data_IF_400813608923
#
_entry.id   IF_400813608923
#
_cell.length_a   1.000
_cell.length_b   1.000
_cell.length_c   1.000
_cell.angle_alpha   90.00
_cell.angle_beta   90.00
_cell.angle_gamma   90.00
#
_symmetry.space_group_name_H-M   'P 1'
#
loop_
_entity.id
_entity.type
_entity.pdbx_description
1 polymer ?
#
# COMPACT_ATOMS: atom_id res chain seq x y z
N UNK A 1 -18.56 26.63 -3.55
CA UNK A 1 -18.29 25.61 -4.45
C UNK A 1 -16.98 25.39 -5.30
N UNK A 2 -16.35 26.53 -5.43
CA UNK A 2 -15.57 26.54 -6.12
C UNK A 2 -13.80 27.02 -5.15
N UNK A 3 -14.21 26.71 -4.09
CA UNK A 3 -13.09 26.53 -3.15
C UNK A 3 -12.33 25.23 -3.01
N UNK A 4 -13.42 24.46 -3.05
CA UNK A 4 -13.31 23.12 -2.68
C UNK A 4 -12.47 22.19 -4.07
N UNK A 5 -12.77 22.76 -5.04
CA UNK A 5 -12.40 22.05 -6.48
C UNK A 5 -10.67 22.61 -6.05
N UNK A 6 -10.37 23.35 -5.97
CA UNK A 6 -9.08 24.23 -6.11
C UNK A 6 -8.21 23.59 -4.95
N UNK A 7 -8.65 23.70 -3.50
CA UNK A 7 -8.17 23.63 -2.51
C UNK A 7 -7.89 21.77 -2.42
N UNK A 8 -8.44 21.27 -2.45
CA UNK A 8 -8.10 19.70 -2.99
C UNK A 8 -6.77 19.53 -3.30
N UNK A 9 -6.81 19.58 -4.67
CA UNK A 9 -5.54 19.51 -5.75
C UNK A 9 -3.98 19.97 -4.72
N UNK A 10 -4.71 21.68 -4.45
CA UNK A 10 -3.46 22.07 -4.00
C UNK A 10 -2.69 21.36 -2.26
N UNK A 11 -4.31 21.05 -1.24
CA UNK A 11 -3.84 20.17 -0.63
C UNK A 11 -2.63 19.33 -0.53
N UNK A 12 -3.38 18.37 -1.38
CA UNK A 12 -2.44 16.97 -2.04
C UNK A 12 -1.37 17.49 -2.50
N UNK A 13 -1.17 18.04 -3.67
CA UNK A 13 0.10 19.07 -4.43
C UNK A 13 1.50 19.31 -2.76
N UNK A 14 0.79 19.97 -2.26
CA UNK A 14 1.20 20.20 -0.89
C UNK A 14 1.87 18.87 0.57
N UNK A 15 1.10 18.12 0.06
CA UNK A 15 1.54 16.95 1.03
C UNK A 15 2.47 16.08 0.56
N UNK A 16 2.25 16.01 -0.71
CA UNK A 16 3.49 15.29 -1.87
C UNK A 16 4.35 15.57 -1.92
N UNK A 17 4.76 17.13 -2.17
CA UNK A 17 6.09 17.84 -2.15
C UNK A 17 6.04 18.26 -1.18
N UNK A 18 6.01 18.45 -0.28
CA UNK A 18 5.45 18.23 1.64
C UNK A 18 6.41 17.46 1.79
N UNK A 19 5.78 16.15 1.67
CA UNK A 19 6.42 14.73 2.23
C UNK A 19 7.44 14.42 1.05
N UNK A 20 7.78 15.15 -0.20
CA UNK A 20 9.23 14.73 -0.66
C UNK A 20 10.39 15.36 -0.19
N UNK A 21 10.09 16.93 0.10
CA UNK A 21 10.69 17.79 0.27
C UNK A 21 11.82 16.90 2.36
N UNK A 22 10.81 16.44 3.05
CA UNK A 22 10.66 16.13 4.52
C UNK A 22 11.64 14.75 3.57
N UNK A 23 11.43 14.04 2.90
CA UNK A 23 12.17 12.62 2.86
C UNK A 23 13.11 12.18 1.98
N UNK A 24 13.63 13.37 1.48
CA UNK A 24 14.69 13.61 1.16
C UNK A 24 15.81 12.93 1.55
N UNK A 25 16.85 12.53 1.27
CA UNK A 25 18.00 12.20 1.96
C UNK A 25 19.22 13.10 2.06
N UNK A 26 19.50 13.48 3.25
CA UNK A 26 20.70 14.65 3.31
C UNK A 26 22.09 13.72 2.59
N UNK A 27 22.84 15.10 2.53
CA UNK A 27 24.11 14.28 1.73
C UNK A 27 24.95 13.54 3.04
N UNK A 28 25.00 14.15 4.19
CA UNK A 28 25.41 13.70 5.37
C UNK A 28 25.09 11.95 5.47
N UNK A 29 23.37 11.52 5.25
CA UNK A 29 22.82 10.63 5.68
C UNK A 29 23.51 9.96 4.53
N UNK A 30 23.33 10.30 3.26
CA UNK A 30 23.80 9.36 1.97
C UNK A 30 25.53 9.28 2.37
N UNK A 31 26.38 10.03 3.23
CA UNK A 31 27.45 9.66 3.24
C UNK A 31 27.62 8.32 4.36
N UNK A 32 26.91 8.60 5.09
CA UNK A 32 26.89 7.80 6.38
C UNK A 32 26.60 6.21 5.92
N UNK A 33 25.72 5.91 5.46
CA UNK A 33 25.35 4.91 4.58
C UNK A 33 26.26 4.63 3.81
N UNK A 34 27.26 5.21 3.07
CA UNK A 34 28.64 4.72 2.38
C UNK A 34 30.03 3.72 3.33
N UNK A 35 30.02 4.65 4.35
CA UNK A 35 30.86 4.44 5.84
C UNK A 35 30.47 3.18 6.79
N UNK A 36 29.18 2.76 6.69
CA UNK A 36 28.95 1.64 7.26
C UNK A 36 29.10 0.25 7.02
N UNK A 37 29.88 0.04 5.46
CA UNK A 37 30.34 -0.55 4.55
C UNK A 37 31.39 -1.16 4.70
N UNK A 38 31.97 -1.40 6.16
CA UNK A 38 33.26 -2.61 6.72
C UNK A 38 32.89 -3.24 6.20
N UNK A 39 33.34 -4.57 5.41
CA UNK A 39 33.44 -5.95 4.84
C UNK A 39 34.58 -6.09 5.55
N UNK A 40 34.26 -7.25 6.72
CA UNK A 40 35.37 -8.29 7.22
C UNK A 40 35.67 -9.22 5.36
N UNK A 41 36.74 -9.18 4.93
CA UNK A 41 37.37 -10.16 4.29
C UNK A 41 37.57 -11.36 5.21
N UNK A 42 36.77 -12.20 5.40
CA UNK A 42 37.37 -13.58 5.25
C UNK A 42 37.92 -14.62 4.62
N UNK A 43 39.54 -14.08 4.62
CA UNK A 43 40.06 -14.90 3.59
C UNK A 43 39.63 -16.49 4.31
N UNK A 44 39.05 -16.97 2.42
CA UNK A 44 39.50 -18.56 3.02
C UNK A 44 41.07 -19.23 2.66
N UNK A 45 41.59 -19.15 3.31
CA UNK A 45 43.22 -19.46 3.35
C UNK A 45 43.04 -20.91 2.92
N UNK A 46 43.25 -21.30 1.44
CA UNK A 46 43.39 -22.44 0.55
C UNK A 46 44.61 -22.84 0.91
N UNK A 47 44.69 -23.75 2.06
CA UNK A 47 45.94 -24.42 2.23
C UNK A 47 47.47 -24.53 0.72
N UNK A 48 48.20 -23.78 0.90
CA UNK A 48 49.36 -24.20 -0.27
C UNK A 48 50.70 -23.85 0.81
N UNK A 49 51.44 -25.33 0.88
CA UNK A 49 52.32 -26.14 1.25
C UNK A 49 53.12 -24.89 0.49
N UNK A 50 54.31 -24.12 1.47
CA UNK A 50 55.39 -23.70 1.76
C UNK A 50 55.40 -22.56 2.75
N UNK A 51 56.26 -23.05 3.29
CA UNK A 51 56.97 -21.51 4.40
C UNK A 51 57.80 -20.58 4.45
N UNK A 52 57.25 -19.41 4.65
CA UNK A 52 58.21 -18.46 5.17
C UNK A 52 57.72 -17.17 5.78
N UNK A 53 57.95 -17.14 7.00
CA UNK A 53 57.85 -16.07 7.65
C UNK A 53 58.20 -14.52 7.23
N UNK A 54 56.94 -13.89 7.18
CA UNK A 54 57.95 -12.20 7.33
C UNK A 54 56.40 -11.36 7.80
N UNK A 55 56.91 -10.72 8.84
CA UNK A 55 55.98 -9.64 9.88
C UNK A 55 56.07 -8.09 9.55
N UNK A 56 55.56 -7.40 9.53
CA UNK A 56 55.56 -5.55 9.43
C UNK A 56 55.23 -5.09 8.53
N UNK A 57 54.42 -3.91 8.78
CA UNK A 57 54.45 -2.77 7.91
C UNK A 57 52.79 -2.21 8.02
N UNK A 58 52.39 -1.35 8.55
CA UNK A 58 51.49 -0.62 8.27
C UNK A 58 51.85 0.25 7.39
N UNK A 59 51.15 0.71 6.70
CA UNK A 59 50.93 2.23 5.83
C UNK A 59 49.27 2.38 5.14
N UNK A 60 48.80 2.89 6.59
CA UNK A 60 47.42 3.39 5.57
C UNK A 60 47.64 4.14 4.21
N UNK A 61 47.36 4.54 3.46
CA UNK A 61 46.84 5.15 2.56
C UNK A 61 46.24 5.15 1.51
N UNK A 62 45.07 5.92 1.13
CA UNK A 62 43.81 6.34 0.82
C UNK A 62 43.75 6.11 -0.81
N UNK A 63 43.10 4.98 -0.77
CA UNK A 63 42.75 4.66 -2.55
C UNK A 63 41.34 3.78 -3.04
N UNK A 64 40.44 4.05 -1.98
CA UNK A 64 38.87 3.46 -2.40
C UNK A 64 37.67 4.54 -3.32
N UNK A 65 38.27 3.83 -4.42
CA UNK A 65 37.04 4.10 -5.67
C UNK A 65 36.96 3.05 -6.71
N UNK A 66 38.22 2.39 -7.08
CA UNK A 66 37.83 0.62 -8.20
C UNK A 66 37.67 -0.06 -7.41
N UNK A 67 37.74 -0.91 -6.55
CA UNK A 67 37.74 -2.48 -6.32
C UNK A 67 36.87 -2.89 -5.27
N UNK A 68 35.62 -1.41 -5.03
CA UNK A 68 34.16 -2.34 -4.21
C UNK A 68 33.44 -2.94 -5.49
N UNK A 69 33.79 -2.58 -6.86
CA UNK A 69 32.64 -2.93 -7.64
C UNK A 69 33.28 -4.76 -8.48
N UNK A 70 34.04 -5.26 -8.27
CA UNK A 70 35.05 -6.16 -8.41
C UNK A 70 34.34 -7.41 -7.33
N UNK A 71 33.70 -7.31 -6.59
CA UNK A 71 33.54 -8.47 -6.06
C UNK A 71 31.87 -8.45 -5.56
N UNK A 72 31.24 -7.80 -6.36
CA UNK A 72 29.59 -7.83 -6.84
C UNK A 72 29.45 -9.24 -7.87
N UNK A 73 28.98 -10.06 -7.33
CA UNK A 73 28.27 -11.26 -8.32
C UNK A 73 27.51 -10.67 -9.39
N UNK A 74 27.37 -10.92 -10.38
CA UNK A 74 26.60 -10.38 -11.38
C UNK A 74 25.39 -10.49 -11.60
N UNK A 75 24.64 -11.67 -10.97
CA UNK A 75 23.60 -12.55 -10.39
C UNK A 75 23.50 -12.31 -9.06
N UNK A 76 22.33 -12.25 -8.59
CA UNK A 76 21.51 -12.64 -7.12
C UNK A 76 20.54 -13.55 -7.10
N UNK A 77 20.10 -14.03 -5.77
CA UNK A 77 19.48 -14.88 -5.56
C UNK A 77 18.20 -14.18 -4.91
N UNK A 78 17.13 -14.60 -5.58
CA UNK A 78 15.28 -14.44 -5.62
C UNK A 78 14.66 -15.78 -4.94
N UNK A 79 14.09 -15.67 -3.42
CA UNK A 79 12.89 -16.56 -3.36
C UNK A 79 11.79 -16.13 -4.12
N UNK A 80 10.64 -17.11 -4.79
CA UNK A 80 10.02 -16.97 -4.75
C UNK A 80 8.81 -18.51 -4.56
N UNK A 81 7.71 -18.26 -4.21
CA UNK A 81 7.19 -18.84 -3.58
C UNK A 81 5.12 -18.78 -3.33
N UNK A 82 4.51 -19.67 -3.78
CA UNK A 82 2.88 -20.07 -4.18
C UNK A 82 2.42 -21.35 -3.24
N UNK A 83 1.70 -20.59 -2.15
CA UNK A 83 1.05 -22.16 -1.61
C UNK A 83 2.07 -23.16 -1.13
N UNK A 84 2.81 -22.73 -0.07
CA UNK A 84 3.54 -23.86 0.12
C UNK A 84 4.75 -24.85 -0.78
N UNK A 85 5.27 -24.09 -2.17
CA UNK A 85 6.31 -24.07 -2.87
C UNK A 85 7.00 -23.22 -2.42
N UNK A 86 8.33 -23.11 -2.93
CA UNK A 86 9.21 -22.44 -2.66
C UNK A 86 10.19 -22.53 -3.94
N UNK A 87 10.93 -21.66 -4.24
CA UNK A 87 12.26 -22.04 -5.22
C UNK A 87 12.75 -20.73 -5.17
N UNK A 88 14.30 -20.80 -5.64
CA UNK A 88 15.57 -19.88 -5.88
C UNK A 88 15.51 -19.70 -7.09
N UNK A 89 15.48 -18.48 -7.65
CA UNK A 89 15.93 -18.08 -8.88
C UNK A 89 16.60 -16.97 -9.26
N UNK A 90 17.90 -17.12 -10.08
CA UNK A 90 19.06 -16.41 -10.07
C UNK A 90 17.99 -15.28 -11.09
N UNK A 91 18.83 -14.18 -10.59
CA UNK A 91 18.30 -12.82 -11.57
C UNK A 91 19.62 -11.51 -11.34
N UNK A 92 19.26 -10.96 -12.90
CA UNK A 92 20.63 -10.04 -12.93
C UNK A 92 20.50 -9.08 -11.35
N UNK A 93 21.69 -8.56 -10.76
CA UNK A 93 21.89 -8.22 -9.60
C UNK A 93 22.36 -6.70 -10.47
N UNK A 94 21.41 -5.75 -9.92
CA UNK A 94 21.43 -3.70 -10.81
C UNK A 94 22.60 -3.47 -9.99
N UNK A 95 23.12 -3.70 -8.66
CA UNK A 95 24.10 -3.04 -8.38
C UNK A 95 24.96 -2.48 -9.02
N UNK A 96 25.50 -3.32 -10.25
CA UNK A 96 26.78 -2.45 -11.21
C UNK A 96 26.22 -0.97 -11.80
N UNK A 97 24.69 -0.80 -11.75
CA UNK A 97 24.46 0.16 -12.13
C UNK A 97 24.50 1.22 -11.19
N UNK A 98 24.41 1.14 -10.21
CA UNK A 98 24.33 1.70 -8.72
C UNK A 98 24.83 3.64 -8.95
N UNK A 99 26.12 4.06 -9.80
CA UNK A 99 26.97 5.20 -9.43
C UNK A 99 25.81 6.18 -10.89
N UNK A 100 25.15 5.49 -11.37
CA UNK A 100 24.22 6.05 -12.78
C UNK A 100 23.84 6.90 -12.27
N UNK A 101 23.77 7.93 -13.08
CA UNK A 101 22.81 9.29 -12.76
C UNK A 101 21.58 8.96 -12.33
N UNK A 102 21.22 8.44 -12.81
CA UNK A 102 19.19 8.15 -12.77
C UNK A 102 19.58 7.02 -11.53
N UNK A 103 20.25 6.24 -11.07
CA UNK A 103 20.18 5.58 -9.56
C UNK A 103 20.74 6.18 -8.46
N UNK A 104 21.83 7.13 -8.61
CA UNK A 104 21.89 8.56 -7.83
C UNK A 104 20.58 9.49 -7.63
N UNK A 105 19.99 9.42 -8.34
CA UNK A 105 18.89 10.34 -8.56
C UNK A 105 17.76 9.95 -8.10
N UNK A 106 17.37 8.32 -7.94
CA UNK A 106 16.36 7.84 -6.79
C UNK A 106 17.03 7.14 -5.21
N UNK A 107 18.54 7.25 -5.02
CA UNK A 107 19.20 7.34 -4.23
C UNK A 107 18.90 8.57 -3.22
N UNK A 108 19.37 9.97 -3.75
CA UNK A 108 18.96 11.06 -3.13
C UNK A 108 17.31 11.30 -3.19
N UNK A 109 16.19 11.23 -3.75
CA UNK A 109 15.20 11.08 -3.63
C UNK A 109 13.98 9.94 -3.45
N UNK A 110 14.32 9.41 -2.77
CA UNK A 110 13.73 7.80 -2.77
C UNK A 110 12.10 7.87 -3.23
N UNK A 111 11.68 8.86 -2.39
CA UNK A 111 9.99 8.97 -2.70
C UNK A 111 10.17 8.81 -4.11
N UNK A 112 10.42 9.32 -4.87
CA UNK A 112 10.57 9.00 -6.74
C UNK A 112 10.25 7.16 -7.04
N UNK A 113 10.60 6.30 -6.00
CA UNK A 113 10.45 5.09 -6.68
C UNK A 113 8.98 4.48 -5.86
N UNK A 114 8.28 5.43 -5.04
CA UNK A 114 7.34 5.47 -4.86
C UNK A 114 5.99 6.05 -5.47
N UNK A 115 6.17 6.93 -5.87
CA UNK A 115 5.57 7.67 -7.11
C UNK A 115 5.17 6.96 -8.20
N UNK A 116 6.10 5.94 -8.80
CA UNK A 116 6.46 5.04 -9.44
C UNK A 116 5.77 3.94 -9.18
N UNK A 117 5.59 3.35 -8.11
CA UNK A 117 5.00 2.40 -7.83
C UNK A 117 3.20 2.65 -7.90
N UNK A 118 2.95 4.16 -6.87
CA UNK A 118 1.86 4.19 -7.14
C UNK A 118 1.28 4.90 -8.44
N UNK A 119 1.89 5.43 -9.70
CA UNK A 119 2.20 5.55 -10.52
C UNK A 119 1.55 4.19 -11.67
N UNK A 120 2.34 3.36 -11.39
CA UNK A 120 2.67 1.62 -11.54
C UNK A 120 0.85 1.31 -11.50
N UNK A 121 0.50 1.05 -10.20
CA UNK A 121 -0.50 0.91 -10.03
C UNK A 121 -1.88 1.01 -10.43
N UNK A 122 -1.99 2.96 -10.42
CA UNK A 122 -2.51 3.09 -10.99
C UNK A 122 -2.98 3.18 -13.08
N UNK A 123 -2.13 2.73 -13.77
CA UNK A 123 -1.85 2.44 -14.97
C UNK A 123 -2.25 0.81 -15.15
N UNK A 124 -2.15 -0.03 -14.35
CA UNK A 124 -3.01 -1.85 -14.03
C UNK A 124 -4.04 -1.49 -14.22
N UNK A 125 -4.41 -0.57 -12.95
CA UNK A 125 -6.10 -0.19 -12.50
C UNK A 125 -7.03 0.29 -14.36
N UNK A 126 -6.26 1.68 -14.62
CA UNK A 126 -6.61 1.92 -16.01
C UNK A 126 -6.69 1.12 -17.05
N UNK A 127 -6.03 -0.39 -17.03
CA UNK A 127 -5.72 -0.65 -18.52
C UNK A 127 -6.82 -2.21 -18.16
N UNK A 128 -7.13 -2.32 -16.66
CA UNK A 128 -8.02 -3.84 -16.15
C UNK A 128 -9.09 -2.82 -16.85
N UNK A 129 -9.41 -1.94 -16.22
CA UNK A 129 -10.79 -0.87 -16.60
C UNK A 129 -11.40 -0.76 -17.97
N UNK A 130 -10.04 -0.31 -18.27
CA UNK A 130 -10.13 -0.39 -20.44
C UNK A 130 -10.57 -1.99 -20.90
N UNK A 131 -9.90 -2.96 -20.35
CA UNK A 131 -10.37 -4.06 -20.79
C UNK A 131 -12.03 -4.25 -20.39
N UNK A 132 -12.41 -4.24 -18.94
CA UNK A 132 -13.73 -4.39 -18.62
C UNK A 132 -14.64 -3.68 -19.50
N UNK A 133 -14.44 -1.99 -19.54
CA UNK A 133 -15.45 -1.07 -20.32
C UNK A 133 -15.06 -1.87 -21.81
N UNK A 134 -14.56 -2.57 -22.49
CA UNK A 134 -14.86 -3.02 -23.91
C UNK A 134 -16.06 -4.55 -23.36
N UNK A 135 -15.68 -5.03 -22.50
CA UNK A 135 -16.77 -5.97 -22.36
C UNK A 135 -17.98 -5.70 -21.86
N UNK A 136 -18.09 -4.45 -20.90
CA UNK A 136 -19.08 -4.19 -20.34
C UNK A 136 -20.56 -3.61 -20.76
N UNK A 137 -20.94 -4.57 -21.27
CA UNK A 137 -22.39 -4.63 -22.13
C UNK A 137 -23.69 -3.57 -21.04
N UNK A 138 -24.98 -3.42 -21.56
CA UNK A 138 -25.69 -2.62 -20.70
C UNK A 138 -26.45 -3.48 -19.81
N UNK A 139 -26.14 -5.00 -19.78
CA UNK A 139 -26.78 -5.21 -18.49
C UNK A 139 -26.22 -5.60 -17.31
N UNK A 140 -24.76 -4.92 -17.26
CA UNK A 140 -24.20 -4.61 -16.21
C UNK A 140 -25.14 -4.34 -15.06
N UNK A 141 -25.59 -2.97 -15.24
CA UNK A 141 -26.25 -2.04 -14.40
C UNK A 141 -28.00 -2.57 -13.91
N UNK A 142 -28.60 -3.50 -14.58
CA UNK A 142 -29.28 -4.48 -13.82
C UNK A 142 -28.66 -5.70 -13.36
N UNK A 143 -27.69 -6.43 -13.45
CA UNK A 143 -26.76 -7.42 -12.67
C UNK A 143 -26.40 -6.55 -11.32
N UNK A 144 -25.79 -5.52 -11.61
CA UNK A 144 -25.15 -4.68 -10.35
C UNK A 144 -26.64 -4.60 -9.23
N UNK A 145 -27.42 -4.10 -9.65
CA UNK A 145 -28.66 -3.55 -8.64
C UNK A 145 -29.50 -5.36 -8.27
N UNK A 146 -29.38 -6.14 -9.00
CA UNK A 146 -29.63 -7.36 -8.54
C UNK A 146 -28.82 -7.85 -7.47
N UNK A 147 -27.50 -7.66 -7.41
CA UNK A 147 -26.53 -7.72 -6.13
C UNK A 147 -26.78 -6.89 -5.54
N UNK A 148 -27.04 -5.86 -4.99
CA UNK A 148 -27.13 -4.90 -4.44
C UNK A 148 -28.74 -5.17 -3.44
N UNK A 149 -29.29 -5.82 -3.64
CA UNK A 149 -30.99 -6.29 -3.69
C UNK A 149 -30.59 -7.56 -2.71
N UNK A 150 -29.84 -8.11 -3.42
CA UNK A 150 -29.05 -10.19 -2.58
C UNK A 150 -28.80 -9.26 -1.30
N UNK A 151 -27.80 -8.13 -1.30
CA UNK A 151 -26.88 -7.91 0.07
C UNK A 151 -27.88 -7.18 1.42
N UNK A 152 -29.45 -6.18 0.66
CA UNK A 152 -30.12 -6.19 1.71
C UNK A 152 -30.86 -7.11 2.16
N UNK A 153 -31.45 -8.36 1.34
CA UNK A 153 -31.42 -9.37 1.60
C UNK A 153 -31.02 -10.04 2.72
N UNK A 154 -29.50 -10.30 2.51
CA UNK A 154 -29.02 -11.22 3.68
C UNK A 154 -28.91 -10.55 5.11
N UNK A 155 -28.52 -8.70 5.03
CA UNK A 155 -28.51 -7.77 5.74
C UNK A 155 -29.66 -8.17 6.66
N UNK A 156 -31.24 -8.05 6.30
CA UNK A 156 -32.13 -8.66 7.19
C UNK A 156 -32.19 -9.61 7.52
N UNK A 157 -32.32 -10.62 6.84
CA UNK A 157 -31.60 -12.17 7.24
C UNK A 157 -30.68 -12.58 8.44
N UNK A 158 -29.59 -11.35 8.21
CA UNK A 158 -28.55 -11.13 9.73
C UNK A 158 -29.42 -10.28 10.89
N UNK A 159 -30.26 -9.91 10.51
CA UNK A 159 -30.94 -8.66 11.36
C UNK A 159 -30.13 -7.53 11.45
N UNK A 160 -28.73 -6.96 10.63
CA UNK A 160 -27.92 -6.14 10.08
C UNK A 160 -28.69 -4.91 9.50
N UNK A 161 -29.75 -5.18 9.01
CA UNK A 161 -30.19 -3.84 8.07
C UNK A 161 -30.61 -2.45 8.84
N UNK A 162 -29.83 -2.29 9.09
CA UNK A 162 -29.71 -0.45 10.16
C UNK A 162 -29.39 0.47 9.26
N UNK A 163 -28.97 0.32 7.70
CA UNK A 163 -28.57 1.46 7.06
C UNK A 163 -29.75 3.10 6.95
N UNK A 164 -30.59 2.18 6.05
CA UNK A 164 -32.05 3.55 6.51
C UNK A 164 -32.04 4.33 7.80
N UNK A 165 -31.87 3.37 8.89
CA UNK A 165 -32.12 4.65 10.04
C UNK A 165 -30.99 5.25 10.77
N UNK A 166 -29.73 4.68 10.05
CA UNK A 166 -28.83 5.68 10.36
C UNK A 166 -28.49 6.74 9.37
N UNK A 167 -29.05 6.22 7.78
CA UNK A 167 -29.13 7.51 7.21
C UNK A 167 -30.29 8.70 7.60
N UNK A 168 -31.55 7.94 7.71
CA UNK A 168 -32.12 8.96 8.74
C UNK A 168 -31.98 9.72 9.64
N UNK A 169 -31.00 9.47 10.33
CA UNK A 169 -30.69 9.84 11.20
C UNK A 169 -29.52 11.15 11.29
N UNK A 170 -28.56 11.10 10.31
CA UNK A 170 -28.00 12.37 9.49
C UNK A 170 -28.86 13.04 8.34
N UNK A 171 -30.06 12.67 7.84
CA UNK A 171 -30.98 13.21 7.21
C UNK A 171 -31.17 14.19 8.21
N UNK A 172 -31.96 14.37 8.86
CA UNK A 172 -32.81 14.60 10.20
C UNK A 172 -31.53 16.15 10.60
N UNK A 173 -30.51 16.06 10.49
CA UNK A 173 -29.42 16.94 11.43
C UNK A 173 -28.53 17.21 9.81
N UNK A 174 -29.12 18.44 9.58
CA UNK A 174 -27.75 19.31 8.38
C UNK A 174 -26.25 19.52 8.86
N UNK A 175 -26.00 20.40 9.94
CA UNK A 175 -25.01 20.01 10.33
C UNK A 175 -23.84 18.96 10.34
N UNK A 176 -24.72 17.73 11.02
CA UNK A 176 -24.13 16.72 11.22
C UNK A 176 -23.78 15.98 9.44
N UNK A 177 -24.66 16.22 8.49
CA UNK A 177 -24.54 16.02 7.61
C UNK A 177 -23.91 16.28 6.12
N UNK A 178 -23.43 17.64 6.82
CA UNK A 178 -22.47 18.45 6.09
C UNK A 178 -21.17 17.89 6.60
N UNK A 179 -20.70 17.96 7.48
CA UNK A 179 -19.96 17.27 7.97
C UNK A 179 -19.19 16.00 7.71
N UNK A 180 -20.32 15.10 7.45
CA UNK A 180 -20.10 13.36 7.34
C UNK A 180 -19.74 13.41 5.90
N UNK A 181 -20.73 14.17 4.71
CA UNK A 181 -20.02 14.41 3.42
C UNK A 181 -18.55 15.08 3.32
N UNK A 182 -18.46 15.99 3.77
CA UNK A 182 -17.04 16.45 3.98
C UNK A 182 -15.84 15.67 4.32
N UNK A 183 -16.07 14.65 5.45
CA UNK A 183 -15.24 13.40 5.52
C UNK A 183 -14.77 12.31 4.19
N UNK A 184 -16.37 11.99 3.96
CA UNK A 184 -16.31 11.12 3.27
C UNK A 184 -15.79 11.92 1.64
N UNK A 185 -15.72 13.05 0.84
CA UNK A 185 -15.38 13.44 -0.12
C UNK A 185 -14.06 14.05 0.04
N UNK A 186 -13.50 14.28 1.34
CA UNK A 186 -12.08 15.20 1.68
C UNK A 186 -11.15 14.51 2.92
N UNK A 187 -12.03 13.79 3.18
CA UNK A 187 -10.78 12.90 4.42
C UNK A 187 -10.51 11.80 4.27
N UNK A 188 -10.54 10.89 3.13
CA UNK A 188 -9.98 9.77 2.83
C UNK A 188 -8.66 9.73 2.25
N UNK A 189 -8.61 10.29 0.67
CA UNK A 189 -7.63 10.23 0.01
C UNK A 189 -6.41 11.19 0.64
N UNK A 190 -6.68 12.34 0.83
CA UNK A 190 -5.66 13.55 2.01
C UNK A 190 -4.86 12.40 2.86
N UNK A 191 -6.06 11.91 3.83
CA UNK A 191 -5.71 11.37 4.91
C UNK A 191 -4.82 10.40 4.67
N UNK A 192 -5.07 9.44 3.92
CA UNK A 192 -4.32 8.29 3.08
C UNK A 192 -3.03 8.29 3.07
N UNK A 193 -2.77 9.84 2.21
CA UNK A 193 -1.59 10.33 1.78
C UNK A 193 -0.64 10.77 3.12
N UNK A 194 -1.52 11.57 3.93
CA UNK A 194 -0.66 11.91 4.71
C UNK A 194 0.50 10.51 5.95
N UNK A 195 -1.21 9.86 5.90
CA UNK A 195 -0.33 8.78 6.99
C UNK A 195 0.52 7.84 6.26
N UNK A 196 0.54 7.84 4.61
CA UNK A 196 1.69 6.93 4.02
C UNK A 196 2.97 7.90 4.04
N UNK A 197 3.32 9.25 3.74
CA UNK A 197 3.99 10.09 4.16
C UNK A 197 5.16 10.22 5.52
N UNK A 198 4.14 10.25 6.87
CA UNK A 198 4.15 10.15 8.38
C UNK A 198 4.94 8.50 8.20
N UNK A 199 4.31 7.80 7.90
CA UNK A 199 4.78 6.09 8.05
C UNK A 199 6.32 6.18 7.31
N UNK A 200 6.01 6.42 6.34
CA UNK A 200 7.60 6.51 5.14
C UNK A 200 8.77 7.29 5.89
N UNK A 201 8.15 8.56 6.68
CA UNK A 201 9.33 9.52 7.27
C UNK A 201 9.87 8.58 8.77
N UNK A 202 8.67 8.08 9.66
CA UNK A 202 9.05 7.58 10.81
C UNK A 202 10.21 5.88 10.43
N UNK A 203 9.43 5.45 9.48
CA UNK A 203 9.86 3.96 9.16
C UNK A 203 11.66 3.84 7.95
N UNK A 204 11.62 5.05 7.20
CA UNK A 204 13.04 5.22 6.46
C UNK A 204 13.68 6.01 6.36
N UNK A 205 12.99 7.39 6.42
CA UNK A 205 14.30 8.86 6.58
C UNK A 205 14.58 8.72 7.79
N UNK A 206 13.93 8.44 9.21
CA UNK A 206 14.05 9.20 11.04
C UNK A 206 15.56 7.40 11.12
N UNK A 207 16.01 7.27 10.56
CA UNK A 207 17.25 6.56 10.94
C UNK A 207 17.69 6.26 12.64
N UNK A 208 17.65 7.28 12.56
CA UNK A 208 18.16 8.08 13.65
C UNK A 208 18.29 7.50 15.10
N UNK A 209 16.94 6.85 15.45
CA UNK A 209 16.92 7.30 17.13
C UNK A 209 15.80 6.04 17.65
N UNK A 210 15.36 5.05 16.18
CA UNK A 210 14.56 4.21 16.74
C UNK A 210 15.46 2.80 16.43
N UNK A 211 16.13 1.77 17.53
CA UNK A 211 16.71 1.03 17.70
C UNK A 211 15.52 -0.28 17.53
N UNK A 212 15.55 -0.77 16.29
CA UNK A 212 15.04 -2.34 16.13
C UNK A 212 13.42 -2.70 15.93
N UNK A 213 12.27 -1.71 15.42
CA UNK A 213 11.01 -2.00 16.15
C UNK A 213 10.37 -1.89 14.96
N UNK A 214 10.61 -0.77 13.79
CA UNK A 214 9.53 -0.18 13.15
C UNK A 214 10.36 0.23 11.74
N UNK A 215 10.81 -1.04 10.97
CA UNK A 215 12.10 -0.40 10.11
C UNK A 215 11.13 -0.29 8.34
N UNK A 216 11.79 -0.30 7.37
CA UNK A 216 11.60 0.14 6.30
C UNK A 216 10.67 -1.16 5.26
N UNK A 217 10.60 -1.92 6.18
CA UNK A 217 9.88 -3.27 5.87
C UNK A 217 8.34 -2.79 6.47
N UNK A 218 8.47 -2.78 7.59
CA UNK A 218 6.70 -2.26 8.00
C UNK A 218 5.78 -1.25 6.62
N UNK A 219 6.95 -0.44 6.30
CA UNK A 219 6.14 0.87 4.94
C UNK A 219 5.61 -0.12 3.83
N UNK A 220 6.76 -0.56 3.65
CA UNK A 220 6.25 -1.81 2.40
C UNK A 220 5.57 -2.43 2.15
N UNK A 221 5.56 -3.37 3.67
CA UNK A 221 4.27 -4.27 3.91
C UNK A 221 2.74 -3.38 3.68
N UNK A 222 3.01 -2.74 4.54
CA UNK A 222 1.89 -1.67 4.23
C UNK A 222 1.52 -1.48 3.30
N UNK A 223 2.26 -1.12 2.53
CA UNK A 223 1.80 -0.30 1.48
C UNK A 223 1.67 -1.76 -0.02
N UNK A 224 2.45 -2.91 0.37
CA UNK A 224 1.56 -3.68 -0.13
C UNK A 224 0.53 -4.44 -0.27
N UNK A 225 -0.40 -4.25 1.01
CA UNK A 225 -1.26 -4.90 1.29
C UNK A 225 -1.99 -4.24 0.81
N UNK A 226 -2.01 -2.24 0.77
CA UNK A 226 -2.73 -1.55 0.19
C UNK A 226 -2.78 -2.35 -1.76
N UNK A 227 -1.82 -2.25 -2.18
CA UNK A 227 -1.71 -2.65 -3.32
C UNK A 227 -2.73 -4.17 -3.67
N UNK A 228 -2.20 -4.75 -3.07
CA UNK A 228 -3.45 -6.04 -2.85
C UNK A 228 -4.71 -6.24 -2.34
N UNK A 229 -5.00 -5.04 -1.29
CA UNK A 229 -6.41 -4.75 -1.81
C UNK A 229 -7.13 -3.94 -3.07
N UNK A 230 -6.39 -3.21 -3.46
CA UNK A 230 -6.73 -3.14 -4.82
C UNK A 230 -6.78 -4.35 -6.02
N UNK A 231 -6.14 -5.23 -5.85
CA UNK A 231 -6.02 -6.19 -6.98
C UNK A 231 -7.36 -6.97 -6.35
N UNK A 232 -7.31 -7.36 -5.50
CA UNK A 232 -8.88 -7.81 -4.68
C UNK A 232 -10.07 -7.57 -5.42
N UNK A 233 -10.06 -6.77 -4.50
CA UNK A 233 -11.33 -5.85 -5.22
C UNK A 233 -11.71 -5.27 -6.73
N UNK A 234 -10.46 -5.11 -7.50
CA UNK A 234 -10.67 -5.51 -8.58
C UNK A 234 -11.21 -6.08 -8.98
N UNK A 235 -10.57 -7.65 -8.63
CA UNK A 235 -11.43 -8.87 -9.21
C UNK A 235 -12.53 -9.01 -8.85
N UNK A 236 -12.92 -8.75 -7.48
CA UNK A 236 -14.32 -9.00 -7.02
C UNK A 236 -15.05 -7.49 -7.95
N UNK A 237 -14.76 -6.52 -8.37
CA UNK A 237 -15.89 -5.73 -9.09
C UNK A 237 -16.05 -5.61 -10.34
N UNK A 238 -15.20 -6.84 -10.91
CA UNK A 238 -15.47 -7.60 -12.24
C UNK A 238 -16.18 -8.61 -12.16
N UNK A 239 -16.27 -9.48 -11.33
CA UNK A 239 -16.95 -10.29 -11.43
C UNK A 239 -18.25 -10.55 -10.94
N UNK A 240 -18.31 -9.58 -9.58
CA UNK A 240 -19.64 -9.09 -9.14
C UNK A 240 -19.63 -7.27 -8.54
N UNK A 241 -20.21 -6.96 -9.88
CA UNK A 241 -20.57 -5.69 -10.02
C UNK A 241 -21.74 -5.44 -8.80
N UNK A 242 -21.96 -4.65 -7.90
CA UNK A 242 -22.47 -4.60 -6.52
C UNK A 242 -22.97 -2.85 -6.68
N UNK A 243 -23.92 -2.49 -6.99
CA UNK A 243 -24.96 -1.51 -6.84
C UNK A 243 -24.81 -0.21 -5.19
N UNK A 244 -24.63 0.89 -5.40
CA UNK A 244 -24.21 1.73 -4.12
C UNK A 244 -26.14 1.68 -3.68
N UNK A 245 -25.78 1.62 -2.40
CA UNK A 245 -27.15 2.35 -1.90
C UNK A 245 -28.20 3.45 -2.34
N UNK A 246 -27.06 4.33 -2.91
CA UNK A 246 -27.55 5.75 -3.01
C UNK A 246 -28.46 5.62 -4.39
N UNK A 247 -28.04 4.82 -5.46
CA UNK A 247 -28.65 4.51 -6.70
C UNK A 247 -29.60 3.59 -6.68
N UNK A 248 -30.05 2.90 -6.08
CA UNK A 248 -31.36 2.00 -5.67
C UNK A 248 -32.42 2.43 -5.67
N UNK A 249 -32.49 4.02 -5.35
CA UNK A 249 -33.44 5.13 -5.33
C UNK A 249 -33.68 5.56 -6.63
N UNK A 250 -33.36 5.54 -7.86
CA UNK A 250 -33.77 6.29 -8.93
C UNK A 250 -34.77 6.25 -9.53
N UNK A 251 -35.36 7.69 -9.99
CA UNK A 251 -36.72 7.73 -10.12
C UNK A 251 -36.97 7.15 -11.41
N UNK A 252 -36.26 7.34 -12.05
CA UNK A 252 -36.28 6.88 -13.59
C UNK A 252 -36.28 5.09 -14.06
N UNK A 253 -35.40 4.59 -12.57
CA UNK A 253 -35.83 3.18 -13.44
C UNK A 253 -37.32 2.50 -13.05
N UNK A 254 -37.54 1.51 -14.21
CA UNK A 254 -38.82 0.69 -14.35
C UNK A 254 -38.45 -0.52 -14.64
N UNK A 255 -37.70 -1.07 -14.23
CA UNK A 255 -37.44 -2.50 -14.58
C UNK A 255 -38.41 -3.28 -13.10
N UNK A 256 -38.54 -4.73 -13.10
CA UNK A 256 -39.25 -5.40 -12.28
C UNK A 256 -39.57 -5.40 -10.91
N UNK A 257 -38.13 -5.20 -10.01
CA UNK A 257 -37.87 -5.12 -9.14
C UNK A 257 -37.87 -3.36 -8.39
N UNK A 258 -38.14 -2.38 -9.56
CA UNK A 258 -38.05 -1.19 -9.26
C UNK A 258 -38.62 -0.70 -7.93
N UNK A 259 -39.95 -1.19 -7.72
CA UNK A 259 -41.24 -1.16 -6.43
C UNK A 259 -40.06 -1.33 -5.27
N UNK A 260 -39.48 -2.65 -5.49
CA UNK A 260 -38.46 -2.69 -3.86
C UNK A 260 -37.29 -2.39 -3.73
N UNK A 261 -36.54 -2.20 -4.74
CA UNK A 261 -35.41 -1.27 -4.52
C UNK A 261 -35.75 0.33 -3.99
N UNK A 262 -36.47 0.87 -4.56
CA UNK A 262 -36.73 2.13 -4.61
C UNK A 262 -38.13 2.45 -2.73
N UNK A 263 -38.52 1.30 -2.50
CA UNK A 263 -39.31 1.64 -0.90
C UNK A 263 -37.77 1.37 0.06
N UNK A 264 -36.65 1.13 -0.21
CA UNK A 264 -35.45 1.37 0.92
C UNK A 264 -35.70 3.36 1.17
N UNK A 265 -35.81 3.80 0.43
CA UNK A 265 -35.38 5.69 0.48
C UNK A 265 -33.84 5.81 0.57
N UNK A 266 -33.13 5.20 0.37
CA UNK A 266 -32.13 5.24 0.27
C UNK A 266 -31.67 6.98 -0.39
N UNK A 267 -31.11 7.93 0.11
CA UNK A 267 -30.82 9.51 -0.74
C UNK A 267 -29.45 9.75 -1.07
N UNK A 268 -28.74 10.25 -2.10
CA UNK A 268 -27.63 10.82 -2.60
C UNK A 268 -27.09 11.61 -2.17
N UNK A 269 -26.69 12.10 -0.55
CA UNK A 269 -26.30 13.29 0.02
C UNK A 269 -24.86 14.09 -1.26
N UNK A 270 -24.11 13.33 -0.92
CA UNK A 270 -22.74 13.62 -1.71
C UNK A 270 -22.98 14.33 -3.05
N UNK A 271 -23.62 13.68 -3.87
CA UNK A 271 -23.69 13.75 -5.58
C UNK A 271 -24.79 14.47 -5.72
N UNK A 272 -26.00 14.45 -4.72
CA UNK A 272 -27.09 14.58 -5.43
C UNK A 272 -26.96 16.64 -5.70
N UNK A 273 -28.00 17.52 -6.07
CA UNK A 273 -27.99 18.71 -6.14
C UNK A 273 -28.07 19.75 -4.70
N UNK A 274 -27.04 19.87 -4.55
CA UNK A 274 -26.10 20.67 -3.12
C UNK A 274 -25.07 19.72 -2.82
N UNK A 275 -24.56 18.53 -3.05
CA UNK A 275 -23.83 17.66 -2.31
C UNK A 275 -22.03 18.35 -2.50
N UNK A 276 -21.32 17.76 -1.29
CA UNK A 276 -20.04 18.44 -1.11
C UNK A 276 -18.98 17.43 -2.42
N UNK A 277 -19.48 17.53 -3.73
CA UNK A 277 -19.25 17.04 -4.60
C UNK A 277 -17.53 17.46 -4.45
N UNK A 278 -16.61 16.06 -4.38
CA UNK A 278 -15.29 16.69 -4.64
C UNK A 278 -14.98 16.06 -6.21
N UNK A 279 -13.26 17.08 -6.65
CA UNK A 279 -13.04 16.45 -7.73
C UNK A 279 -12.48 15.11 -8.09
N UNK A 280 -12.54 14.58 -7.20
CA UNK A 280 -12.10 12.90 -6.69
C UNK A 280 -13.81 11.61 -6.84
N UNK A 281 -14.56 12.15 -5.83
CA UNK A 281 -15.84 11.46 -6.35
C UNK A 281 -16.80 11.45 -7.27
N UNK A 282 -16.77 13.26 -8.12
CA UNK A 282 -17.45 12.98 -9.12
C UNK A 282 -17.04 13.16 -9.86
N UNK A 283 -15.46 11.84 -10.92
CA UNK A 283 -14.75 11.96 -11.23
C UNK A 283 -15.72 11.13 -12.28
N UNK A 284 -16.18 11.09 -14.06
CA UNK A 284 -16.71 10.60 -14.76
C UNK A 284 -15.70 9.34 -14.67
N UNK A 285 -14.53 9.31 -14.61
CA UNK A 285 -13.79 8.10 -14.54
C UNK A 285 -13.63 6.80 -12.91
N UNK A 286 -14.84 7.02 -12.31
CA UNK A 286 -14.88 6.08 -11.29
C UNK A 286 -16.06 5.48 -11.89
N UNK A 287 -15.68 3.59 -11.16
CA UNK A 287 -17.13 3.09 -12.04
C UNK A 287 -17.92 2.97 -10.22
N UNK A 288 -19.18 3.89 -10.71
CA UNK A 288 -20.18 3.97 -9.76
C UNK A 288 -21.00 2.68 -9.19
N UNK A 289 -21.04 1.66 -10.05
CA UNK A 289 -21.26 0.34 -9.75
C UNK A 289 -20.37 -0.59 -8.87
N UNK A 290 -19.46 -0.26 -8.28
CA UNK A 290 -18.34 -1.16 -7.57
C UNK A 290 -18.41 -0.45 -6.22
N UNK A 291 -19.60 -0.86 -5.26
CA UNK A 291 -20.06 -0.93 -3.91
C UNK A 291 -19.22 -1.72 -3.01
N UNK A 292 -19.06 -3.56 -3.78
CA UNK A 292 -18.58 -4.46 -3.04
C UNK A 292 -17.41 -5.03 -3.38
N UNK A 293 -15.91 -5.07 -2.68
CA UNK A 293 -15.89 -4.44 -1.19
C UNK A 293 -15.58 -3.04 -1.31
N UNK A 294 -15.78 -2.27 0.46
CA UNK A 294 -15.96 -1.22 0.25
C UNK A 294 -13.99 -0.82 0.82
N UNK A 295 -13.38 -0.01 -0.08
CA UNK A 295 -12.05 -0.06 -0.47
C UNK A 295 -12.00 1.48 0.98
N UNK A 296 -12.65 2.24 0.87
CA UNK A 296 -13.36 3.20 2.28
C UNK A 296 -12.73 2.73 3.10
N UNK A 297 -13.38 1.54 3.53
CA UNK A 297 -13.29 0.49 4.78
C UNK A 297 -12.12 0.44 5.02
N UNK A 298 -11.42 -0.40 4.20
CA UNK A 298 -10.38 -1.30 3.70
C UNK A 298 -9.23 -0.70 4.26
N UNK A 299 -8.95 0.41 3.92
CA UNK A 299 -8.01 1.32 3.34
C UNK A 299 -7.75 1.96 4.94
N UNK A 300 -9.05 2.32 5.26
CA UNK A 300 -8.85 2.98 6.71
C UNK A 300 -8.75 2.00 8.08
N UNK A 301 -9.16 1.22 7.84
CA UNK A 301 -9.02 -0.10 8.64
C UNK A 301 -7.30 -0.39 8.88
N UNK A 302 -6.81 -0.52 7.77
CA UNK A 302 -5.25 -0.82 7.42
C UNK A 302 -4.58 0.19 8.28
N UNK A 303 -4.93 1.78 7.54
CA UNK A 303 -4.34 2.72 8.79
C UNK A 303 -4.85 2.70 9.91
N UNK A 304 -5.92 2.23 10.64
CA UNK A 304 -6.18 2.02 11.73
C UNK A 304 -5.47 1.08 12.47
N UNK A 305 -5.53 -0.35 12.24
CA UNK A 305 -4.89 -1.19 12.49
C UNK A 305 -3.12 -0.72 12.74
N UNK A 306 -2.55 -0.73 11.90
CA UNK A 306 -1.06 -0.19 11.75
C UNK A 306 -0.74 0.76 12.93
N UNK A 307 -1.53 1.69 13.21
CA UNK A 307 -1.34 2.85 13.81
C UNK A 307 -1.99 1.94 15.35
N UNK A 308 -2.71 1.48 15.80
CA UNK A 308 -2.98 0.38 16.79
C UNK A 308 -2.17 -0.50 17.24
N UNK A 309 -1.54 -1.19 16.12
CA UNK A 309 -0.04 -1.99 16.16
C UNK A 309 1.26 -1.59 16.22
N UNK A 310 1.35 -0.24 16.21
CA UNK A 310 2.35 0.09 15.97
C UNK A 310 3.48 -0.09 17.16
N UNK A 311 4.41 -1.06 17.09
CA UNK A 311 5.68 -1.17 18.17
C UNK A 311 5.87 0.42 18.47
N UNK A 312 5.93 0.82 19.55
CA UNK A 312 6.70 1.90 20.24
C UNK A 312 7.19 1.17 21.54
N UNK A 313 8.53 1.98 21.60
CA UNK A 313 9.56 0.89 23.23
C UNK A 313 9.20 1.68 23.47
N UNK A 314 9.20 1.06 24.94
CA UNK A 314 9.19 1.18 26.82
C UNK A 314 7.58 1.73 26.87
N UNK A 315 6.42 1.34 25.81
CA UNK A 315 4.91 1.27 26.34
C UNK A 315 4.78 -0.07 26.37
N UNK A 316 3.71 -0.90 27.83
CA UNK A 316 3.41 -1.80 27.88
C UNK A 316 2.02 -2.32 27.10
N UNK A 317 1.28 -3.28 26.60
CA UNK A 317 -0.06 -3.06 26.38
C UNK A 317 -1.03 -2.64 27.22
N UNK A 318 -0.56 -2.76 28.40
CA UNK A 318 -1.87 -2.17 29.29
C UNK A 318 -1.15 -0.70 29.75
N UNK A 319 -0.99 0.10 29.42
CA UNK A 319 -0.47 1.29 29.73
C UNK A 319 -1.52 1.84 29.26
N UNK A 320 -2.49 2.63 29.91
CA UNK A 320 -3.35 3.95 29.15
C UNK A 320 -2.81 4.72 27.98
N UNK A 321 -1.56 5.02 28.09
CA UNK A 321 -0.88 5.46 26.89
C UNK A 321 -1.06 4.58 25.90
N UNK A 322 -1.03 3.39 25.97
CA UNK A 322 -1.43 2.19 24.49
C UNK A 322 -2.84 1.93 24.21
N UNK A 323 -3.46 2.23 25.07
CA UNK A 323 -4.87 1.85 24.87
C UNK A 323 -5.53 3.48 24.18
N UNK A 324 -5.30 4.23 24.55
CA UNK A 324 -5.38 5.55 23.76
C UNK A 324 -4.75 5.79 22.48
N UNK A 325 -3.55 5.20 22.40
CA UNK A 325 -3.39 4.88 20.83
C UNK A 325 -4.48 3.65 20.31
N UNK A 326 -4.42 2.80 20.72
CA UNK A 326 -5.06 1.79 19.97
C UNK A 326 -6.76 2.49 19.96
N UNK A 327 -7.47 2.94 20.55
CA UNK A 327 -9.22 4.09 20.52
C UNK A 327 -8.86 4.74 19.05
N UNK A 328 -7.00 5.67 19.58
CA UNK A 328 -7.08 6.79 18.37
C UNK A 328 -7.14 6.14 16.92
N UNK A 329 -6.12 4.99 16.70
CA UNK A 329 -6.05 3.91 15.52
C UNK A 329 -7.59 3.22 15.26
N UNK A 330 -8.16 2.79 15.91
CA UNK A 330 -9.88 2.78 15.65
C UNK A 330 -10.64 3.88 15.34
N UNK A 331 -10.79 4.75 15.95
CA UNK A 331 -11.50 5.95 15.99
C UNK A 331 -11.32 6.32 14.04
N UNK A 332 -10.88 6.03 13.57
CA UNK A 332 -10.21 6.48 11.87
C UNK A 332 -11.47 5.37 11.00
N UNK A 333 -11.08 4.29 11.03
CA UNK A 333 -11.82 3.26 10.49
C UNK A 333 -13.51 3.08 10.86
N UNK A 334 -13.77 3.89 11.99
CA UNK A 334 -15.11 4.11 12.77
C UNK A 334 -15.62 5.48 12.28
N UNK A 335 -14.99 6.19 12.28
CA UNK A 335 -15.36 7.27 11.35
C UNK A 335 -15.80 7.00 9.80
N UNK A 336 -15.02 6.43 9.15
CA UNK A 336 -15.27 6.19 7.91
C UNK A 336 -16.36 5.24 7.46
N UNK A 337 -16.29 4.30 8.28
CA UNK A 337 -17.94 3.40 8.15
C UNK A 337 -19.22 4.12 8.89
N UNK A 338 -18.55 5.06 9.20
CA UNK A 338 -20.21 5.66 9.56
C UNK A 338 -20.50 7.05 8.33
N UNK A 339 -19.83 7.31 7.95
CA UNK A 339 -19.31 8.30 6.69
C UNK A 339 -20.09 7.29 5.49
N UNK A 340 -19.67 6.21 5.43
CA UNK A 340 -20.29 5.62 4.01
C UNK A 340 -21.76 5.22 4.14
N UNK A 341 -21.94 4.57 5.25
CA UNK A 341 -23.99 4.31 5.37
C UNK A 341 -24.10 4.94 5.77
N UNK A 342 -24.09 6.60 6.21
CA UNK A 342 -24.64 7.63 7.02
C UNK A 342 -24.91 8.14 4.93
N UNK A 343 -24.10 7.94 4.19
CA UNK A 343 -24.02 8.71 2.68
C UNK A 343 -24.51 7.59 1.64
N UNK A 344 -24.86 6.73 2.22
CA UNK A 344 -25.70 5.34 1.36
C UNK A 344 -24.93 5.29 0.51
N UNK A 345 -23.35 5.28 0.52
CA UNK A 345 -22.19 4.91 -0.55
C UNK A 345 -22.04 3.34 -0.31
N UNK A 346 -21.64 2.85 1.03
CA UNK A 346 -22.19 1.57 1.14
C UNK A 346 -23.04 0.49 1.91
N UNK A 347 -22.82 -0.60 1.77
CA UNK A 347 -24.10 -1.09 2.56
C UNK A 347 -23.41 -1.66 4.02
N UNK A 348 -23.50 -2.03 4.90
CA UNK A 348 -22.44 -2.70 5.87
C UNK A 348 -21.62 -3.75 5.66
N UNK A 349 -22.44 -4.72 4.84
CA UNK A 349 -21.67 -6.45 4.39
C UNK A 349 -20.49 -5.42 3.46
N UNK A 350 -20.66 -4.46 2.64
CA UNK A 350 -19.28 -4.24 1.77
C UNK A 350 -18.67 -3.31 2.56
N UNK A 351 -18.69 -3.32 3.85
CA UNK A 351 -17.54 -2.84 5.22
C UNK A 351 -16.97 -4.26 5.32
N UNK A 352 -17.92 -4.92 5.60
CA UNK A 352 -17.41 -6.65 6.38
C UNK A 352 -16.76 -7.32 5.11
N UNK A 353 -17.06 -7.08 3.54
CA UNK A 353 -16.12 -7.60 3.17
C UNK A 353 -14.81 -7.09 2.48
N UNK A 354 -14.88 -5.48 3.06
CA UNK A 354 -14.03 -4.64 2.74
C UNK A 354 -13.13 -4.91 3.78
N UNK A 355 -13.13 -5.45 5.55
CA UNK A 355 -12.41 -6.04 6.50
C UNK A 355 -11.66 -7.10 5.82
N UNK A 356 -12.59 -8.56 5.49
CA UNK A 356 -12.47 -9.67 4.74
C UNK A 356 -10.79 -9.31 4.15
N UNK A 357 -11.37 -8.70 3.26
CA UNK A 357 -9.85 -8.37 2.09
C UNK A 357 -8.62 -7.79 2.13
N UNK A 358 -9.10 -6.78 3.47
CA UNK A 358 -8.29 -5.81 4.29
C UNK A 358 -7.16 -6.82 4.94
N UNK A 359 -7.54 -8.27 5.31
CA UNK A 359 -7.37 -8.93 6.34
C UNK A 359 -6.77 -10.22 5.35
N UNK A 360 -7.01 -10.57 4.39
CA UNK A 360 -6.51 -11.47 3.16
C UNK A 360 -5.03 -10.69 2.46
N UNK A 361 -5.30 -9.39 2.21
CA UNK A 361 -4.41 -8.55 1.68
C UNK A 361 -2.97 -8.20 2.90
N UNK A 362 -3.52 -8.34 3.96
CA UNK A 362 -2.84 -8.21 4.84
C UNK A 362 -1.66 -9.84 5.04
N UNK A 363 -2.34 -10.59 5.32
CA UNK A 363 -1.25 -12.01 5.05
C UNK A 363 -1.09 -12.56 3.74
N UNK A 364 -1.42 -11.94 2.79
CA UNK A 364 -0.84 -12.40 1.17
C UNK A 364 -0.01 -11.18 0.65
N UNK A 365 -0.01 -9.88 0.99
CA UNK A 365 1.16 -9.13 0.75
C UNK A 365 2.17 -9.87 -0.17
N UNK A 366 2.80 -10.77 0.96
CA UNK A 366 3.95 -11.33 0.32
C UNK A 366 4.46 -11.82 -1.07
N UNK A 367 2.86 -12.30 -1.48
CA UNK A 367 2.99 -13.02 -2.83
C UNK A 367 3.35 -11.86 -4.16
N UNK A 368 2.94 -10.40 -3.93
CA UNK A 368 4.02 -9.38 -4.54
C UNK A 368 5.29 -9.75 -4.74
N UNK A 369 5.97 -10.21 -3.79
CA UNK A 369 7.46 -10.52 -4.03
C UNK A 369 8.10 -11.08 -5.16
N UNK A 370 7.04 -12.22 -5.68
CA UNK A 370 7.33 -13.34 -6.33
C UNK A 370 7.41 -12.08 -7.81
N UNK A 371 7.21 -10.69 -7.84
CA UNK A 371 7.31 -10.01 -8.97
C UNK A 371 8.69 -9.08 -8.74
N UNK A 372 8.96 -9.82 -7.96
CA UNK A 372 10.51 -9.22 -7.90
C UNK A 372 11.84 -9.28 -9.06
N UNK A 373 11.66 -10.83 -9.36
CA UNK A 373 12.37 -11.04 -10.45
C UNK A 373 12.18 -10.07 -11.71
N UNK A 374 11.05 -10.08 -11.81
CA UNK A 374 10.48 -9.13 -13.18
C UNK A 374 11.09 -7.84 -13.31
N UNK A 375 10.69 -7.02 -11.68
CA UNK A 375 11.46 -6.25 -11.43
C UNK A 375 13.14 -5.63 -11.57
N UNK A 376 13.84 -6.92 -11.07
CA UNK A 376 15.16 -6.95 -11.54
C UNK A 376 15.22 -7.30 -12.96
N UNK A 377 14.75 -7.74 -13.37
CA UNK A 377 14.84 -7.65 -15.44
C UNK A 377 14.81 -6.42 -16.18
N UNK A 378 13.47 -5.97 -15.81
CA UNK A 378 13.40 -4.79 -16.00
C UNK A 378 14.20 -3.24 -15.74
N UNK A 379 14.69 -2.82 -14.76
CA UNK A 379 15.76 -2.33 -14.23
C UNK A 379 16.71 -2.73 -14.25
N UNK A 380 17.43 -3.83 -14.73
CA UNK A 380 18.17 -4.47 -15.50
C UNK A 380 18.56 -3.51 -16.78
N UNK A 381 17.45 -4.09 -17.60
CA UNK A 381 17.06 -3.31 -18.48
C UNK A 381 17.08 -1.74 -19.26
N UNK A 382 16.72 -1.23 -18.03
CA UNK A 382 16.78 0.63 -17.88
C UNK A 382 17.98 0.87 -17.80
N UNK A 383 18.89 -0.38 -17.18
CA UNK A 383 19.92 -0.04 -16.45
C UNK A 383 20.31 0.94 -15.12
N UNK A 384 19.31 0.68 -14.59
CA UNK A 384 18.90 1.26 -13.19
C UNK A 384 19.53 0.52 -11.86
N UNK A 385 19.80 1.09 -10.52
CA UNK A 385 19.53 0.30 -9.53
C UNK A 385 17.96 1.33 -8.50
N UNK A 386 17.80 0.22 -7.91
CA UNK A 386 16.73 0.83 -7.16
C UNK A 386 17.37 0.50 -5.33
N UNK A 387 17.40 1.86 -4.69
CA UNK A 387 17.90 1.69 -3.65
C UNK A 387 17.62 0.75 -2.04
N UNK A 388 17.76 0.16 -2.01
CA UNK A 388 17.39 -0.46 -0.90
C UNK A 388 17.49 -0.11 0.59
N UNK A 389 16.37 0.11 1.18
CA UNK A 389 16.15 0.85 2.59
C UNK A 389 16.49 0.19 3.86
N UNK A 390 18.04 0.60 4.03
CA UNK A 390 17.96 -0.69 5.00
C UNK A 390 19.08 -2.44 5.08
N UNK A 391 18.99 -2.42 3.57
CA UNK A 391 20.32 -3.45 3.53
C UNK A 391 21.47 -2.97 3.57
N UNK A 392 22.06 -3.45 4.12
CA UNK A 392 23.90 -3.23 3.80
C UNK A 392 23.99 -4.46 2.49
N UNK A 393 24.46 -4.24 1.64
CA UNK A 393 24.30 -5.20 0.78
C UNK A 393 25.26 -6.35 1.04
N UNK A 394 26.10 -6.38 2.11
CA UNK A 394 26.86 -7.52 2.63
C UNK A 394 25.38 -8.95 3.27
N UNK A 395 24.07 -8.08 3.65
CA UNK A 395 22.85 -8.73 3.70
C UNK A 395 22.74 -10.24 3.14
N UNK A 396 22.53 -9.84 2.26
CA UNK A 396 22.05 -10.84 0.90
C UNK A 396 22.92 -11.62 0.20
N UNK A 397 24.48 -10.79 0.75
CA UNK A 397 25.90 -12.16 0.45
C UNK A 397 26.11 -12.87 1.14
N UNK A 398 25.56 -12.89 2.53
CA UNK A 398 25.73 -13.35 3.97
C UNK A 398 24.42 -14.52 3.73
N UNK A 399 23.10 -13.81 3.36
CA UNK A 399 22.01 -15.09 3.21
C UNK A 399 22.17 -16.05 2.20
N UNK A 400 22.91 -15.70 1.04
CA UNK A 400 23.39 -16.28 0.15
C UNK A 400 24.31 -17.44 0.15
N UNK A 401 25.55 -17.28 1.22
CA UNK A 401 26.36 -17.95 1.98
C UNK A 401 26.26 -18.79 2.47
N UNK A 402 24.83 -18.33 3.48
CA UNK A 402 24.27 -19.70 4.22
C UNK A 402 23.46 -20.48 3.88
N UNK A 403 22.64 -19.94 2.89
CA UNK A 403 21.65 -21.18 2.06
C UNK A 403 22.71 -21.71 1.24
N UNK A 404 23.45 -21.30 0.29
CA UNK A 404 24.66 -22.17 -0.46
C UNK A 404 25.11 -23.29 0.71
N UNK A 405 25.47 -23.21 2.08
CA UNK A 405 26.17 -23.63 2.63
C UNK A 405 24.98 -24.75 3.23
N UNK A 406 23.66 -24.59 3.04
CA UNK A 406 22.38 -25.40 3.24
C UNK A 406 22.71 -26.16 2.21
N UNK A 407 22.40 -25.65 1.35
CA UNK A 407 22.17 -26.52 -0.05
C UNK A 407 23.11 -27.75 -0.50
N UNK A 408 24.16 -27.25 -0.30
CA UNK A 408 25.44 -28.16 -0.40
C UNK A 408 25.37 -29.34 0.78
N UNK A 409 25.19 -29.04 1.98
CA UNK A 409 25.36 -30.26 2.93
C UNK A 409 23.60 -31.02 2.43
N UNK A 410 23.03 -30.26 1.91
CA UNK A 410 21.76 -31.93 1.57
C UNK A 410 21.73 -32.32 0.46
N UNK A 411 23.05 -32.14 -0.93
CA UNK A 411 23.52 -32.83 -1.74
C UNK A 411 24.87 -33.69 -1.41
N UNK A 412 25.36 -33.65 -0.38
CA UNK A 412 26.29 -34.87 0.26
C UNK A 412 25.95 -35.62 1.45
N UNK A 413 24.73 -35.90 1.45
CA UNK A 413 23.83 -36.59 2.37
C UNK A 413 22.53 -37.49 1.74
#
# INVERSE_FOLDING_TARGET
MVLGAVLEPLIVVTLLFGGAWVNRCRDEEARAGEKSCDYVVVDDEVADEQGLRRRSGSSTWSGCSGETLAALSRWRLRRVGVCGWETVLSTPNTAVFRDRLLSRLLRRFPFLVEAWYWALIYWVYQLGRALTALTLVQGTVEVARKHALQVIHVEQQLGIFIEPAIQQYFLSRPLLLHWINRVYSFIHIPGTIFFLVCLFYLTTTRRRTHDGTAGPALYQARRRTMAMCNLVAFVVFTLWPCMPPRLLSDPDYRGQDAAEAKSFGFVDTVHGKGGESSVWTTNRFCNQYAAMPSLHFGYSLLIGLTIATLPIRGLRWTSWKRMAIVVLGLSYPTLILTAIVATANHFLLDAVAGAVVCAVAWRANGLLLNLCPLEDYFLWLLRIHKPVPGCDDGGDLLAGEADRRRLLKHEEA
#
